data_IF_526990763906
#
_entry.id   IF_526990763906
#
_cell.length_a   1.000
_cell.length_b   1.000
_cell.length_c   1.000
_cell.angle_alpha   90.00
_cell.angle_beta   90.00
_cell.angle_gamma   90.00
#
_symmetry.space_group_name_H-M   'P 1'
#
loop_
_entity.id
_entity.type
_entity.pdbx_description
1 polymer ?
#
# COMPACT_ATOMS: atom_id res chain seq x y z
N UNK A 1 27.80 -34.88 47.48
CA UNK A 1 27.67 -35.36 45.97
C UNK A 1 26.60 -34.89 45.03
N UNK A 2 25.71 -33.87 45.66
CA UNK A 2 24.51 -33.59 45.13
C UNK A 2 24.68 -31.88 44.14
N UNK A 3 25.74 -31.03 44.79
CA UNK A 3 25.86 -29.73 44.01
C UNK A 3 26.16 -29.39 42.78
N UNK A 4 27.33 -30.54 42.19
CA UNK A 4 28.06 -30.10 40.53
C UNK A 4 25.86 -30.75 39.13
N UNK A 5 25.25 -31.36 39.82
CA UNK A 5 24.06 -31.49 39.11
C UNK A 5 23.20 -30.24 38.11
N UNK A 6 23.10 -30.07 39.68
CA UNK A 6 21.75 -27.94 39.29
C UNK A 6 22.90 -27.57 38.94
N UNK A 7 24.08 -27.17 38.88
CA UNK A 7 25.06 -25.90 38.34
C UNK A 7 24.81 -25.99 36.94
N UNK A 8 25.00 -27.29 36.29
CA UNK A 8 25.14 -27.99 34.99
C UNK A 8 23.91 -27.65 34.14
N UNK A 9 23.09 -27.94 35.27
CA UNK A 9 21.50 -27.60 34.69
C UNK A 9 20.74 -26.32 34.05
N UNK A 10 21.27 -25.52 34.88
CA UNK A 10 21.19 -23.96 35.13
C UNK A 10 21.58 -23.42 33.64
N UNK A 11 23.27 -23.58 33.12
CA UNK A 11 23.90 -23.25 32.33
C UNK A 11 23.31 -23.92 30.87
N UNK A 12 22.92 -24.96 31.19
CA UNK A 12 22.20 -25.58 29.65
C UNK A 12 20.85 -24.68 29.72
N UNK A 13 19.97 -24.58 30.31
CA UNK A 13 18.52 -23.78 29.72
C UNK A 13 18.96 -22.10 29.49
N UNK A 14 20.01 -21.50 29.68
CA UNK A 14 20.28 -20.07 29.49
C UNK A 14 20.44 -20.41 27.83
N UNK A 15 21.62 -20.97 27.78
CA UNK A 15 22.27 -21.18 26.48
C UNK A 15 21.08 -21.82 25.60
N UNK A 16 19.90 -23.05 25.64
CA UNK A 16 18.86 -23.29 24.90
C UNK A 16 18.17 -22.13 25.07
N UNK A 17 18.08 -21.20 25.79
CA UNK A 17 16.74 -19.69 25.56
C UNK A 17 17.30 -18.69 24.58
N UNK A 18 19.00 -18.88 25.02
CA UNK A 18 19.20 -17.89 23.83
C UNK A 18 19.68 -18.13 22.50
N UNK A 19 19.47 -19.54 22.54
CA UNK A 19 19.82 -20.32 20.95
C UNK A 19 18.17 -19.62 20.33
N UNK A 20 17.20 -20.31 21.05
CA UNK A 20 15.90 -19.89 21.00
C UNK A 20 15.60 -18.93 19.94
N UNK A 21 15.98 -17.62 20.65
CA UNK A 21 16.04 -16.28 20.55
C UNK A 21 16.69 -15.46 19.37
N UNK A 22 17.60 -16.78 19.14
CA UNK A 22 18.50 -16.51 17.95
C UNK A 22 18.15 -17.22 16.94
N UNK A 23 17.29 -18.69 16.88
CA UNK A 23 16.65 -19.22 15.81
C UNK A 23 15.29 -18.73 15.34
N UNK A 24 14.93 -18.13 16.53
CA UNK A 24 13.38 -17.26 15.56
C UNK A 24 13.72 -15.95 14.66
N UNK A 25 15.04 -15.92 14.51
CA UNK A 25 15.06 -14.29 13.41
C UNK A 25 15.66 -14.67 12.14
N UNK A 26 15.41 -15.68 11.74
CA UNK A 26 15.94 -16.27 10.51
C UNK A 26 14.74 -17.11 9.62
N UNK A 27 13.73 -17.22 10.11
CA UNK A 27 12.55 -17.18 8.91
C UNK A 27 12.14 -15.98 7.95
N UNK A 28 12.90 -16.08 7.14
CA UNK A 28 12.38 -14.71 5.90
C UNK A 28 10.55 -14.65 5.93
N UNK A 29 10.76 -13.23 6.06
CA UNK A 29 9.03 -12.83 6.50
C UNK A 29 8.67 -13.28 5.52
N UNK A 30 7.55 -14.40 5.41
CA UNK A 30 6.83 -15.15 4.72
C UNK A 30 5.15 -14.05 4.05
N UNK A 31 5.83 -12.48 3.32
CA UNK A 31 4.78 -11.91 3.35
C UNK A 31 4.80 -12.12 1.65
N UNK A 32 3.37 -12.46 1.00
CA UNK A 32 3.04 -12.95 -0.21
C UNK A 32 2.35 -11.84 -0.96
N UNK A 33 2.55 -11.50 -1.91
CA UNK A 33 1.83 -10.51 -2.50
C UNK A 33 1.08 -10.58 -3.41
N UNK A 34 -0.05 -10.05 -3.33
CA UNK A 34 -1.21 -10.07 -4.45
C UNK A 34 -1.75 -8.87 -4.86
N UNK A 35 -2.41 -9.07 -6.02
CA UNK A 35 -2.91 -7.68 -6.75
C UNK A 35 -4.45 -7.60 -7.01
N UNK A 36 -4.79 -6.88 -6.63
CA UNK A 36 -6.32 -6.36 -6.91
C UNK A 36 -6.54 -6.58 -8.16
N UNK A 37 -7.56 -7.30 -8.88
CA UNK A 37 -8.27 -7.36 -9.93
C UNK A 37 -9.71 -6.04 -10.65
N UNK A 38 -9.52 -5.07 -9.32
CA UNK A 38 -10.54 -4.09 -9.36
C UNK A 38 -10.81 -3.32 -10.39
N UNK A 39 -10.56 -3.14 -11.56
CA UNK A 39 -10.40 -2.47 -12.84
C UNK A 39 -9.36 -1.31 -13.12
N UNK A 40 -8.56 -1.75 -11.91
CA UNK A 40 -7.27 -0.90 -13.09
C UNK A 40 -6.32 -2.62 -12.72
N UNK A 41 -5.70 -3.20 -13.92
CA UNK A 41 -4.86 -4.14 -14.13
C UNK A 41 -3.68 -3.55 -13.33
N UNK A 42 -3.80 -3.81 -11.95
CA UNK A 42 -2.07 -3.38 -11.38
C UNK A 42 -1.80 -4.88 -11.42
N UNK A 43 -0.29 -4.93 -11.74
CA UNK A 43 0.73 -6.16 -11.77
C UNK A 43 1.58 -6.29 -11.06
N UNK A 44 2.79 -6.88 -10.85
CA UNK A 44 3.60 -6.97 -10.09
C UNK A 44 4.93 -5.90 -11.29
N UNK A 45 4.86 -5.23 -12.26
CA UNK A 45 5.53 -4.44 -12.61
C UNK A 45 5.16 -2.70 -12.39
N UNK A 46 3.70 -2.58 -11.72
CA UNK A 46 3.81 -1.17 -11.00
C UNK A 46 3.99 -0.90 -10.07
N UNK A 47 5.21 -2.18 -9.34
CA UNK A 47 5.31 -1.66 -7.91
C UNK A 47 7.16 -1.59 -8.39
N UNK A 48 8.11 -0.50 -7.99
CA UNK A 48 9.30 -1.16 -8.33
C UNK A 48 9.74 -2.15 -7.68
N UNK A 49 10.76 -3.16 -8.33
CA UNK A 49 11.50 -4.44 -7.37
C UNK A 49 12.40 -3.84 -6.10
N UNK A 50 12.81 -3.00 -5.80
CA UNK A 50 13.67 -1.94 -5.32
C UNK A 50 11.99 -2.41 -3.30
N UNK A 51 10.85 -1.48 -3.53
CA UNK A 51 9.65 -1.73 -2.44
C UNK A 51 9.37 -3.42 -2.58
N UNK A 52 9.30 -3.78 -3.13
CA UNK A 52 8.93 -5.48 -3.27
C UNK A 52 9.93 -5.91 -2.21
N UNK A 53 11.35 -5.58 -2.68
CA UNK A 53 12.37 -6.27 -1.70
C UNK A 53 12.30 -5.78 -0.02
N UNK A 54 11.87 -4.45 0.05
CA UNK A 54 11.83 -4.03 0.91
C UNK A 54 10.70 -4.96 2.31
N UNK A 55 9.42 -5.05 1.13
CA UNK A 55 8.00 -5.48 1.93
C UNK A 55 8.40 -6.95 2.32
N UNK A 56 8.93 -7.74 1.12
CA UNK A 56 9.40 -9.56 1.45
C UNK A 56 10.20 -9.54 2.40
N UNK A 57 10.94 -8.86 2.95
CA UNK A 57 12.27 -9.00 3.79
C UNK A 57 11.79 -7.82 5.17
N UNK A 58 10.39 -7.49 5.39
CA UNK A 58 10.09 -6.59 6.52
C UNK A 58 9.47 -7.51 7.87
N UNK A 59 10.13 -7.48 8.88
CA UNK A 59 9.91 -8.91 9.88
C UNK A 59 8.65 -8.05 10.93
N UNK A 60 8.56 -8.73 11.71
CA UNK A 60 7.37 -8.10 12.37
C UNK A 60 5.63 -8.92 11.85
N UNK A 61 5.52 -9.56 10.51
CA UNK A 61 4.18 -9.40 10.10
C UNK A 61 4.88 -10.56 8.99
N UNK A 62 3.52 -11.69 9.11
CA UNK A 62 3.46 -12.58 8.36
C UNK A 62 1.75 -12.95 7.59
N UNK A 63 2.37 -13.29 6.35
CA UNK A 63 0.79 -13.92 5.55
C UNK A 63 0.56 -13.10 4.30
N UNK A 64 -0.57 -12.83 3.78
CA UNK A 64 -0.74 -12.24 2.88
C UNK A 64 -1.00 -10.80 2.97
N UNK A 65 -0.99 -10.26 1.91
CA UNK A 65 -0.81 -8.74 1.63
C UNK A 65 -1.75 -8.53 0.19
N UNK A 66 -2.69 -8.09 -0.18
CA UNK A 66 -3.62 -7.29 -1.57
C UNK A 66 -3.51 -5.97 -1.88
N UNK A 67 -2.58 -5.70 -2.91
CA UNK A 67 -2.51 -4.27 -3.52
C UNK A 67 -3.30 -4.10 -3.83
N UNK A 68 -4.21 -3.08 -3.81
CA UNK A 68 -5.22 -2.17 -4.71
C UNK A 68 -4.81 -0.95 -5.31
N UNK A 69 -3.53 -0.25 -5.13
CA UNK A 69 -3.38 0.57 -5.57
C UNK A 69 -2.38 0.66 -5.59
N UNK A 70 -1.50 1.73 -6.91
CA UNK A 70 -0.34 1.81 -7.06
C UNK A 70 -0.06 3.46 -7.37
N UNK A 71 1.07 4.21 -7.27
CA UNK A 71 1.13 5.19 -8.49
C UNK A 71 0.60 5.03 -9.43
N UNK A 72 -0.02 6.42 -10.11
CA UNK A 72 -0.73 7.03 -11.22
C UNK A 72 -0.25 8.27 -12.04
N UNK A 73 -0.49 7.56 -13.25
CA UNK A 73 -0.09 8.88 -14.13
C UNK A 73 -1.34 9.87 -14.33
N UNK A 74 -1.40 11.17 -14.56
CA UNK A 74 -2.52 12.05 -14.58
C UNK A 74 -3.40 11.66 -15.17
N UNK A 75 -3.16 10.79 -16.29
CA UNK A 75 -4.36 9.82 -17.28
C UNK A 75 -4.66 8.82 -16.83
N UNK A 76 -3.74 7.89 -15.85
CA UNK A 76 -4.54 6.65 -15.24
C UNK A 76 -5.46 7.22 -14.00
N UNK A 77 -4.68 8.52 -13.36
CA UNK A 77 -5.76 8.78 -11.95
C UNK A 77 -7.03 8.78 -12.64
N UNK A 78 -7.18 10.30 -13.83
CA UNK A 78 -8.51 10.24 -14.62
C UNK A 78 -9.24 9.35 -14.74
N UNK A 79 -8.87 7.97 -15.41
CA UNK A 79 -9.76 6.84 -16.08
C UNK A 79 -9.85 5.83 -14.58
N UNK A 80 -9.34 6.23 -13.30
CA UNK A 80 -9.71 5.87 -12.27
C UNK A 80 -11.29 6.60 -11.57
N UNK A 81 -10.79 7.72 -11.45
CA UNK A 81 -12.18 8.46 -11.39
C UNK A 81 -13.26 8.60 -11.83
N UNK A 82 -13.08 7.94 -13.85
CA UNK A 82 -14.14 7.71 -14.41
C UNK A 82 -14.87 6.62 -13.72
N UNK A 83 -14.25 5.81 -13.41
CA UNK A 83 -14.59 3.92 -13.10
C UNK A 83 -15.53 4.36 -11.92
N UNK A 84 -15.00 4.89 -10.54
CA UNK A 84 -15.62 5.11 -9.71
C UNK A 84 -17.05 5.75 -10.11
N UNK A 85 -16.89 7.39 -11.02
CA UNK A 85 -18.26 7.47 -11.02
C UNK A 85 -19.17 6.26 -11.40
N UNK A 86 -18.46 5.68 -12.53
CA UNK A 86 -19.63 4.89 -13.32
C UNK A 86 -19.78 3.72 -12.71
N UNK A 87 -19.09 3.25 -11.52
CA UNK A 87 -19.39 2.29 -10.42
C UNK A 87 -20.33 2.65 -9.07
N UNK A 88 -19.89 3.81 -8.63
CA UNK A 88 -20.45 4.14 -7.44
C UNK A 88 -21.32 5.35 -7.65
N UNK A 89 -21.43 6.21 -8.63
CA UNK A 89 -22.11 7.55 -8.94
C UNK A 89 -21.17 8.67 -8.45
N UNK A 90 -21.65 9.62 -9.07
CA UNK A 90 -21.28 11.58 -8.76
C UNK A 90 -21.07 11.54 -7.22
N UNK A 91 -22.22 11.20 -6.56
CA UNK A 91 -22.49 11.86 -5.16
C UNK A 91 -21.47 11.22 -4.71
N UNK A 92 -21.16 9.80 -4.21
CA UNK A 92 -20.46 9.47 -3.57
C UNK A 92 -18.36 9.55 -4.18
N UNK A 93 -18.28 10.16 -5.15
CA UNK A 93 -17.45 10.51 -5.44
C UNK A 93 -16.69 12.11 -5.14
N UNK A 94 -17.94 13.07 -4.79
CA UNK A 94 -18.01 14.21 -3.93
C UNK A 94 -17.72 14.14 -2.54
N UNK A 95 -18.07 12.83 -2.29
CA UNK A 95 -17.71 12.87 -0.74
C UNK A 95 -16.20 12.50 -0.43
N UNK A 96 -16.03 11.69 -1.43
CA UNK A 96 -14.51 11.12 -1.57
C UNK A 96 -13.29 12.08 -1.22
N UNK A 97 -13.54 12.98 -2.80
CA UNK A 97 -12.83 13.97 -3.07
C UNK A 97 -12.81 15.41 -2.49
N UNK A 98 -11.33 15.43 -1.97
CA UNK A 98 -10.86 16.77 -1.64
C UNK A 98 -11.64 17.77 -2.41
N UNK A 99 -10.95 19.32 -2.13
CA UNK A 99 -11.81 20.42 -2.97
C UNK A 99 -10.59 20.42 -4.15
N UNK A 100 -9.48 20.30 -4.35
CA UNK A 100 -9.03 20.30 -5.87
C UNK A 100 -9.45 18.79 -6.69
N UNK A 101 -9.60 17.70 -6.33
CA UNK A 101 -10.26 16.59 -7.07
C UNK A 101 -11.74 16.72 -7.09
N UNK A 102 -12.52 17.84 -6.51
CA UNK A 102 -14.02 18.38 -6.99
C UNK A 102 -13.84 19.01 -8.31
N UNK A 103 -12.68 20.07 -8.42
CA UNK A 103 -12.22 20.93 -9.78
C UNK A 103 -11.98 19.57 -10.66
N UNK A 104 -11.67 18.39 -10.66
CA UNK A 104 -11.76 17.40 -11.72
C UNK A 104 -13.22 17.20 -11.98
N UNK A 105 -13.71 16.55 -10.94
CA UNK A 105 -14.89 16.17 -10.89
C UNK A 105 -16.17 16.87 -11.81
N UNK A 106 -15.85 18.20 -11.31
CA UNK A 106 -16.62 19.75 -12.08
C UNK A 106 -16.28 19.33 -13.84
N UNK A 107 -15.08 18.59 -13.91
CA UNK A 107 -14.91 18.89 -15.69
C UNK A 107 -15.27 17.67 -16.40
N UNK A 108 -15.90 16.38 -15.66
CA UNK A 108 -16.39 15.70 -16.42
C UNK A 108 -18.02 15.78 -16.84
N UNK A 109 -18.55 15.05 -17.57
CA UNK A 109 -19.88 15.14 -18.67
C UNK A 109 -20.13 14.12 -18.90
N UNK A 110 -21.79 13.64 -18.32
CA UNK A 110 -22.21 12.41 -19.09
C UNK A 110 -22.36 12.18 -20.14
N UNK A 111 -22.50 13.22 -21.16
CA UNK A 111 -22.44 13.51 -22.48
C UNK A 111 -22.01 13.26 -23.54
N UNK A 112 -20.37 13.40 -23.10
CA UNK A 112 -19.23 12.94 -23.65
C UNK A 112 -19.07 11.38 -23.17
N UNK A 113 -17.99 10.81 -24.56
CA UNK A 113 -17.07 9.81 -24.31
C UNK A 113 -16.18 9.25 -23.34
N UNK A 114 -15.95 8.09 -22.74
CA UNK A 114 -15.06 7.93 -21.98
C UNK A 114 -13.65 8.41 -22.20
N UNK A 115 -13.25 8.52 -23.41
CA UNK A 115 -11.92 9.33 -24.12
C UNK A 115 -12.28 10.47 -23.75
N UNK A 116 -13.24 11.37 -23.96
CA UNK A 116 -12.97 13.11 -23.94
C UNK A 116 -13.32 13.30 -22.32
N UNK A 117 -14.21 12.56 -21.64
CA UNK A 117 -13.65 12.61 -20.39
C UNK A 117 -12.68 12.47 -19.70
N UNK A 118 -11.70 11.47 -20.01
CA UNK A 118 -10.65 11.43 -19.49
C UNK A 118 -9.71 12.22 -20.15
N UNK A 119 -9.78 12.61 -21.20
CA UNK A 119 -8.75 14.15 -21.67
C UNK A 119 -8.96 14.99 -21.21
N UNK A 120 -10.45 14.91 -21.12
CA UNK A 120 -10.92 16.97 -20.31
C UNK A 120 -10.26 16.56 -18.34
N UNK A 121 -10.55 15.81 -18.06
CA UNK A 121 -9.74 15.19 -16.34
C UNK A 121 -8.66 15.32 -16.19
N UNK A 122 -7.99 14.90 -17.35
CA UNK A 122 -6.29 14.83 -17.64
C UNK A 122 -5.74 16.11 -17.68
N UNK A 123 -6.32 16.71 -18.17
CA UNK A 123 -5.84 18.51 -18.29
C UNK A 123 -6.21 18.74 -17.05
N UNK A 124 -7.71 18.45 -16.32
CA UNK A 124 -7.76 19.68 -15.57
C UNK A 124 -6.81 19.32 -14.39
N UNK A 125 -6.70 17.53 -13.99
CA UNK A 125 -5.09 17.21 -13.28
C UNK A 125 -4.33 17.85 -13.34
N UNK A 126 -3.36 18.09 -14.72
CA UNK A 126 -2.29 18.73 -14.44
C UNK A 126 -2.65 20.16 -14.51
N UNK A 127 -3.54 20.61 -14.63
CA UNK A 127 -3.77 21.81 -14.15
C UNK A 127 -3.62 22.85 -13.13
N UNK A 128 -4.73 21.59 -12.16
CA UNK A 128 -4.72 21.52 -10.73
C UNK A 128 -3.50 21.02 -9.78
N UNK A 129 -2.80 20.36 -10.58
CA UNK A 129 -1.35 19.33 -9.52
C UNK A 129 -1.78 17.82 -9.84
N UNK A 130 -1.44 17.27 -9.96
CA UNK A 130 -1.43 15.69 -9.81
C UNK A 130 -1.59 15.47 -8.51
N UNK A 131 -0.36 15.78 -7.43
CA UNK A 131 -0.42 15.34 -6.13
C UNK A 131 -1.46 16.00 -5.22
N UNK A 132 -2.41 16.70 -5.40
CA UNK A 132 -2.82 17.52 -4.67
C UNK A 132 -4.05 16.99 -5.01
N UNK A 133 -4.92 16.64 -6.52
CA UNK A 133 -6.50 15.55 -6.74
C UNK A 133 -5.75 14.68 -5.90
N UNK A 134 -4.58 13.52 -5.71
CA UNK A 134 -4.55 12.09 -5.47
C UNK A 134 -2.89 12.11 -4.79
N UNK A 135 -2.45 11.40 -3.93
CA UNK A 135 -1.27 11.08 -3.35
C UNK A 135 -1.02 9.79 -4.17
N UNK A 136 -1.56 9.01 -4.83
CA UNK A 136 -1.59 8.43 -5.82
C UNK A 136 -1.04 8.93 -7.29
N UNK A 137 -0.70 9.75 -7.49
CA UNK A 137 -1.02 10.74 -8.94
C UNK A 137 0.43 11.67 -8.48
N UNK A 138 1.69 10.95 -8.61
CA UNK A 138 2.82 11.52 -7.90
C UNK A 138 3.98 11.69 -9.53
N UNK A 139 4.48 12.75 -9.57
CA UNK A 139 4.98 13.14 -11.00
C UNK A 139 6.93 12.26 -11.44
N UNK A 140 7.21 11.11 -10.45
CA UNK A 140 7.75 10.55 -10.71
C UNK A 140 9.09 10.32 -9.60
N UNK A 141 10.33 10.16 -9.46
CA UNK A 141 10.91 8.77 -9.07
C UNK A 141 11.16 7.87 -8.04
N UNK A 142 11.24 8.38 -6.78
CA UNK A 142 11.79 7.49 -5.94
C UNK A 142 11.00 7.32 -4.82
N UNK A 143 9.19 7.56 -5.24
CA UNK A 143 8.73 7.38 -4.58
C UNK A 143 7.58 6.39 -4.65
N UNK A 144 7.72 5.43 -4.11
CA UNK A 144 6.54 4.28 -4.44
C UNK A 144 5.04 4.57 -2.83
N UNK A 145 4.61 4.31 -4.07
CA UNK A 145 2.60 4.87 -3.64
C UNK A 145 2.05 3.70 -3.76
N UNK A 146 1.75 3.19 -2.84
CA UNK A 146 0.23 1.77 -2.79
C UNK A 146 -0.62 2.07 -2.11
N UNK A 147 -1.53 0.92 -2.21
CA UNK A 147 -2.50 0.48 -1.19
C UNK A 147 -2.49 -0.75 -0.69
N UNK A 148 -2.55 -0.91 0.49
CA UNK A 148 -3.09 -2.50 0.78
C UNK A 148 -4.66 -2.73 1.30
N UNK A 149 -5.20 -3.55 0.97
CA UNK A 149 -6.94 -4.04 1.47
C UNK A 149 -6.72 -4.45 2.64
N UNK A 150 -7.13 -3.78 3.60
CA UNK A 150 -7.41 -4.54 4.98
C UNK A 150 -7.83 -5.87 5.45
N UNK A 151 -9.14 -6.15 4.55
CA UNK A 151 -9.44 -7.66 4.42
C UNK A 151 -8.62 -8.63 4.21
N UNK A 152 -7.40 -8.45 3.07
CA UNK A 152 -6.59 -9.13 3.44
C UNK A 152 -6.04 -9.33 4.33
N UNK A 153 -5.31 -8.20 5.03
CA UNK A 153 -4.27 -8.24 6.13
C UNK A 153 -5.05 -9.55 7.22
N UNK A 154 -3.96 -10.35 8.10
CA UNK A 154 -3.87 -11.58 8.81
C UNK A 154 -4.77 -10.75 9.95
N UNK A 155 -3.78 -9.15 10.69
CA UNK A 155 -3.52 -8.36 11.82
C UNK A 155 -3.42 -7.29 10.79
N UNK A 156 -4.08 -6.16 11.08
CA UNK A 156 -4.24 -4.77 10.21
C UNK A 156 -2.66 -3.94 11.67
N UNK A 157 -3.23 -4.29 12.52
CA UNK A 157 -1.86 -3.65 13.47
C UNK A 157 -0.74 -3.74 13.63
N UNK A 158 -0.60 -5.25 13.53
CA UNK A 158 0.74 -6.18 13.03
C UNK A 158 1.62 -5.56 12.12
N UNK A 159 0.94 -5.42 11.02
CA UNK A 159 1.19 -5.47 9.26
C UNK A 159 1.44 -3.71 9.53
N UNK A 160 0.94 -2.73 10.20
CA UNK A 160 1.12 -1.36 10.14
C UNK A 160 2.14 -1.01 10.83
N UNK A 161 2.54 -1.86 12.12
CA UNK A 161 4.02 -1.65 12.75
C UNK A 161 4.89 -1.71 12.59
N UNK A 162 4.86 -2.88 11.75
CA UNK A 162 6.01 -3.77 10.64
C UNK A 162 6.24 -2.60 9.47
N UNK A 163 5.26 -1.87 8.34
CA UNK A 163 5.69 -1.39 7.52
C UNK A 163 6.10 -0.24 7.80
N UNK A 164 5.36 0.41 8.90
CA UNK A 164 6.28 1.89 9.36
C UNK A 164 7.77 1.63 9.41
N UNK A 165 8.73 0.26 9.50
CA UNK A 165 10.01 0.56 9.62
C UNK A 165 10.77 0.78 8.43
N UNK A 166 10.27 0.64 7.37
CA UNK A 166 10.33 0.49 5.81
C UNK A 166 10.09 1.75 4.87
N UNK A 167 8.90 2.34 5.55
CA UNK A 167 7.80 3.35 4.74
C UNK A 167 8.09 4.62 5.37
N UNK A 168 7.65 5.88 4.60
CA UNK A 168 7.94 6.79 4.80
C UNK A 168 6.39 7.96 5.61
N UNK A 169 5.53 7.15 4.96
CA UNK A 169 3.97 7.66 5.64
C UNK A 169 3.51 5.87 5.65
N UNK A 170 2.60 5.90 6.33
CA UNK A 170 1.89 5.06 6.53
C UNK A 170 0.14 5.71 7.26
N UNK A 171 -1.01 5.33 6.43
CA UNK A 171 -1.80 6.61 7.22
C UNK A 171 -3.18 4.99 6.56
N UNK A 172 -4.21 5.21 7.54
CA UNK A 172 -5.02 4.39 7.70
C UNK A 172 -6.35 4.77 7.25
N UNK A 173 -6.70 4.73 6.06
CA UNK A 173 -7.66 5.26 5.22
C UNK A 173 -8.54 4.62 4.51
N UNK A 174 -10.23 4.51 4.16
CA UNK A 174 -11.00 3.68 2.97
C UNK A 174 -10.52 2.35 2.89
N UNK A 175 -10.86 1.87 3.78
CA UNK A 175 -10.39 0.29 4.03
C UNK A 175 -9.05 0.03 3.62
N UNK A 176 -8.32 0.95 3.08
CA UNK A 176 -7.00 0.66 3.05
C UNK A 176 -6.24 0.64 4.04
N UNK A 177 -4.97 0.64 3.76
CA UNK A 177 -3.49 1.18 4.74
C UNK A 177 -2.48 1.74 3.33
N UNK A 178 -2.69 3.03 3.16
CA UNK A 178 -1.85 3.74 2.39
C UNK A 178 -0.11 3.81 2.66
N UNK A 179 0.61 3.57 1.81
CA UNK A 179 1.58 3.15 2.39
C UNK A 179 2.78 4.39 0.99
N UNK A 180 3.25 5.50 1.56
CA UNK A 180 4.50 5.76 0.77
C UNK A 180 5.83 5.32 1.41
N UNK A 181 7.02 4.77 0.22
CA UNK A 181 8.19 4.64 0.97
C UNK A 181 8.97 5.36 -0.51
N UNK A 182 10.28 5.79 0.02
CA UNK A 182 10.97 5.71 -0.67
C UNK A 182 12.16 4.74 -1.38
N UNK A 183 12.47 4.71 -2.16
CA UNK A 183 12.95 3.76 -3.04
C UNK A 183 14.54 4.07 -2.66
#
# INVERSE_FOLDING_TARGET
>A
MASRKEHYTRCTKKALVLVALLLCSIFPSAVSINYSANGINISGKDIPRAAVNKIVRMTGYQGNIVISSVARTPEQQARCMLNNIKSNGMDEQRKTYKYEGQQVLNAYNPNLSDEENICRMTQKIKEVGPHRVSRHCVASGNLCVFDVEKSSLSNVATFKQSIRTIAELVLDENNCVHVEMRL
#
